data_IF_468022175069
#
_entry.id   IF_468022175069
#
_cell.length_a   1.000
_cell.length_b   1.000
_cell.length_c   1.000
_cell.angle_alpha   90.00
_cell.angle_beta   90.00
_cell.angle_gamma   90.00
#
_symmetry.space_group_name_H-M   'P 1'
#
loop_
_entity.id
_entity.type
_entity.pdbx_description
1 polymer ?
#
# COMPACT_ATOMS: atom_id res chain seq x y z
N UNK A 1 11.29 9.83 -2.34
CA UNK A 1 12.50 10.98 -1.46
C UNK A 1 13.22 10.38 -0.95
N UNK A 2 12.95 9.44 0.19
CA UNK A 2 13.18 9.55 1.46
C UNK A 2 14.50 7.91 1.08
N UNK A 3 14.65 7.32 -0.05
CA UNK A 3 15.23 6.26 -0.08
C UNK A 3 16.76 7.17 -0.55
N UNK A 4 16.70 8.09 -1.53
CA UNK A 4 17.41 8.76 -2.05
C UNK A 4 17.90 9.85 -0.92
N UNK A 5 17.19 10.73 -0.05
CA UNK A 5 17.54 11.04 1.47
C UNK A 5 18.67 10.24 2.35
N UNK A 6 18.05 9.04 2.57
CA UNK A 6 18.58 7.58 3.21
C UNK A 6 20.02 7.28 2.59
N UNK A 7 20.43 7.92 1.64
CA UNK A 7 21.66 7.08 0.99
C UNK A 7 22.41 8.90 0.26
N UNK A 8 22.13 9.44 1.14
CA UNK A 8 22.96 10.94 0.68
C UNK A 8 23.01 11.33 -0.73
N UNK A 9 21.85 10.88 -1.31
CA UNK A 9 21.51 11.65 -2.42
C UNK A 9 22.99 11.07 -3.73
N UNK A 10 23.21 10.13 -3.16
CA UNK A 10 24.15 8.97 -4.10
C UNK A 10 22.75 8.15 -5.00
N UNK A 11 23.37 8.61 -6.32
CA UNK A 11 21.92 7.88 -7.25
C UNK A 11 22.89 6.00 -7.16
N UNK A 12 24.00 5.36 -7.13
CA UNK A 12 24.21 4.62 -7.43
C UNK A 12 24.00 3.57 -6.07
N UNK A 13 24.05 3.91 -5.42
CA UNK A 13 23.61 3.56 -3.96
C UNK A 13 22.22 3.64 -3.76
N UNK A 14 21.45 4.36 -4.10
CA UNK A 14 19.96 4.13 -3.79
C UNK A 14 19.65 3.29 -5.18
N UNK A 15 19.73 3.27 -6.17
CA UNK A 15 19.46 2.35 -7.12
C UNK A 15 19.66 1.14 -6.60
N UNK A 16 21.12 0.61 -5.77
CA UNK A 16 21.06 -0.75 -5.42
C UNK A 16 20.13 -1.05 -4.01
N UNK A 17 19.77 0.14 -3.45
CA UNK A 17 18.64 -0.33 -2.49
C UNK A 17 16.99 -0.14 -3.15
N UNK A 18 16.96 0.20 -4.62
CA UNK A 18 15.73 -0.50 -4.74
C UNK A 18 15.80 -1.87 -6.01
N UNK A 19 16.80 -2.42 -5.61
CA UNK A 19 16.88 -3.20 -6.37
C UNK A 19 17.47 -4.60 -5.37
N UNK A 20 17.19 -4.86 -4.31
CA UNK A 20 18.53 -5.72 -3.26
C UNK A 20 17.88 -7.45 -3.55
N UNK A 21 19.66 -7.88 -4.15
CA UNK A 21 19.81 -9.38 -4.28
C UNK A 21 19.42 -9.30 -5.42
N UNK A 22 19.03 -8.58 -6.85
CA UNK A 22 18.44 -9.12 -8.19
C UNK A 22 17.14 -8.63 -8.09
N UNK A 23 16.08 -8.64 -7.13
CA UNK A 23 14.68 -8.68 -7.18
C UNK A 23 14.96 -6.86 -6.97
N UNK A 24 13.61 -6.55 -7.13
CA UNK A 24 13.03 -4.78 -7.24
C UNK A 24 11.89 -4.89 -6.16
N UNK A 25 11.77 -3.79 -5.35
CA UNK A 25 10.68 -3.37 -4.09
C UNK A 25 9.40 -2.93 -4.66
N UNK A 26 8.60 -3.42 -4.21
CA UNK A 26 7.21 -3.16 -4.70
C UNK A 26 6.73 -2.38 -3.34
N UNK A 27 6.30 -1.23 -3.97
CA UNK A 27 5.32 -0.33 -2.85
C UNK A 27 4.29 0.32 -3.14
N UNK A 28 3.00 -0.76 -2.82
CA UNK A 28 1.45 -0.47 -2.85
C UNK A 28 1.31 0.64 -1.64
N UNK A 29 -0.20 1.44 -1.91
CA UNK A 29 -1.02 1.74 -1.42
C UNK A 29 -2.65 0.68 -1.17
N UNK A 30 -3.05 1.19 -0.18
CA UNK A 30 -3.94 0.23 0.71
C UNK A 30 -4.97 -0.02 -1.06
N UNK A 31 -5.79 0.80 -1.77
CA UNK A 31 -6.29 0.45 -3.04
C UNK A 31 -5.54 -0.79 -4.28
N UNK A 32 -4.07 -0.46 -4.57
CA UNK A 32 -3.69 -1.34 -5.01
C UNK A 32 -3.24 -3.13 -4.06
N UNK A 33 -3.73 -2.69 -2.79
CA UNK A 33 -3.33 -4.07 -1.78
C UNK A 33 -4.47 -4.35 -1.81
N UNK A 34 -5.57 -3.83 -1.92
CA UNK A 34 -6.62 -4.84 -1.47
C UNK A 34 -7.23 -5.96 -2.54
N UNK A 35 -7.43 -7.00 -2.10
CA UNK A 35 -8.18 -7.92 -3.43
C UNK A 35 -9.45 -7.56 -3.57
N UNK A 36 -9.84 -8.04 -4.73
CA UNK A 36 -10.95 -8.11 -5.33
C UNK A 36 -12.07 -8.05 -4.60
N UNK A 37 -12.08 -9.25 -3.80
CA UNK A 37 -12.81 -9.61 -3.10
C UNK A 37 -12.86 -8.42 -1.49
N UNK A 38 -11.76 -8.05 -1.00
CA UNK A 38 -12.15 -6.80 -0.13
C UNK A 38 -12.69 -5.33 -0.34
N UNK A 39 -12.25 -5.30 -1.89
CA UNK A 39 -13.15 -4.33 -2.18
C UNK A 39 -14.33 -4.59 -2.30
N UNK A 40 -14.45 -5.70 -2.82
CA UNK A 40 -15.97 -5.64 -3.02
C UNK A 40 -17.00 -5.70 -1.67
N UNK A 41 -16.05 -6.47 -0.34
CA UNK A 41 -16.80 -6.00 1.31
C UNK A 41 -16.84 -5.16 1.47
N UNK A 42 -16.00 -4.11 1.12
CA UNK A 42 -15.84 -2.81 1.70
C UNK A 42 -17.21 -1.63 0.48
N UNK A 43 -17.01 -2.38 -0.71
CA UNK A 43 -18.38 -1.34 -1.30
C UNK A 43 -20.10 -1.72 -0.34
N UNK A 44 -19.97 -3.50 -0.27
CA UNK A 44 -21.32 -3.48 0.16
C UNK A 44 -21.51 -3.24 1.51
N UNK A 45 -20.33 -2.92 2.53
CA UNK A 45 -20.21 -2.31 3.77
C UNK A 45 -20.60 -0.75 3.88
N UNK A 46 -20.04 -0.04 2.99
CA UNK A 46 -20.28 1.35 2.86
C UNK A 46 -21.73 1.21 2.23
N UNK A 47 -22.48 1.04 1.06
CA UNK A 47 -23.54 0.48 1.10
C UNK A 47 -24.78 0.52 2.26
N UNK A 48 -24.38 -0.23 3.21
CA UNK A 48 -24.74 -0.93 4.36
C UNK A 48 -24.75 0.13 5.21
N UNK A 49 -23.45 0.32 5.84
CA UNK A 49 -23.48 1.31 7.03
C UNK A 49 -23.18 2.85 6.64
N UNK A 50 -23.03 3.28 5.62
CA UNK A 50 -22.83 4.70 4.86
C UNK A 50 -21.10 4.72 4.93
N UNK A 51 -20.86 5.97 6.03
CA UNK A 51 -19.15 6.01 6.59
C UNK A 51 -19.20 5.86 7.64
N UNK A 52 -19.72 5.11 8.47
CA UNK A 52 -19.10 4.18 9.49
C UNK A 52 -18.18 3.82 9.22
N UNK A 53 -16.65 3.89 9.57
CA UNK A 53 -15.78 3.03 8.90
C UNK A 53 -15.08 2.52 10.61
N UNK A 54 -15.83 2.50 11.29
CA UNK A 54 -15.67 1.57 12.65
C UNK A 54 -16.47 0.33 12.80
N UNK A 55 -17.98 0.76 12.14
CA UNK A 55 -19.11 -0.63 12.08
C UNK A 55 -18.16 -1.21 10.49
N UNK A 56 -17.90 -1.09 9.61
CA UNK A 56 -17.67 -1.33 8.79
C UNK A 56 -16.50 -2.30 9.10
N UNK A 57 -15.59 -2.13 9.82
CA UNK A 57 -14.40 -2.75 9.83
C UNK A 57 -14.50 -3.89 11.14
N UNK A 58 -15.61 -3.92 12.41
CA UNK A 58 -15.93 -4.64 12.61
C UNK A 58 -16.87 -5.36 12.36
N UNK A 59 -17.55 -5.52 10.83
CA UNK A 59 -18.44 -6.70 10.91
C UNK A 59 -17.95 -7.37 9.32
N UNK A 60 -17.58 -6.50 8.53
CA UNK A 60 -17.10 -7.10 7.44
C UNK A 60 -15.68 -7.14 7.10
#
# INVERSE_FOLDING_TARGET
MDTLQRNCYDLAKAMSTLVPQGGPVLCRDEMEEWSSSEAILFEEALEKYGKDFTDIRQDF
#
